data_IF_331932774487
#
_entry.id   IF_331932774487
#
_cell.length_a   1.000
_cell.length_b   1.000
_cell.length_c   1.000
_cell.angle_alpha   90.00
_cell.angle_beta   90.00
_cell.angle_gamma   90.00
#
_symmetry.space_group_name_H-M   'P 1'
#
loop_
_entity.id
_entity.type
_entity.pdbx_description
1 polymer ?
#
# COMPACT_ATOMS: atom_id res chain seq x y z
N UNK A 1 12.78 -10.14 -21.42
CA UNK A 1 12.64 -9.31 -20.52
C UNK A 1 12.24 -8.39 -21.28
N UNK A 2 10.79 -8.05 -21.53
CA UNK A 2 10.42 -6.62 -22.23
C UNK A 2 10.18 -5.78 -21.18
N UNK A 3 11.32 -4.38 -21.48
CA UNK A 3 10.95 -3.08 -21.26
C UNK A 3 9.23 -2.75 -20.85
N UNK A 4 8.98 -2.53 -20.04
CA UNK A 4 7.68 -1.92 -19.28
C UNK A 4 7.32 -0.70 -20.36
N UNK A 5 6.23 -1.36 -21.77
CA UNK A 5 6.09 -0.50 -22.57
C UNK A 5 5.39 0.86 -22.42
N UNK A 6 5.72 1.83 -22.58
CA UNK A 6 5.02 3.15 -22.47
C UNK A 6 3.73 2.60 -22.31
N UNK A 7 2.91 2.93 -21.80
CA UNK A 7 1.56 2.41 -22.59
C UNK A 7 0.95 3.25 -23.88
N UNK A 8 0.23 3.29 -24.60
CA UNK A 8 0.28 3.82 -26.27
C UNK A 8 0.07 4.95 -25.69
N UNK A 9 0.22 6.10 -26.14
CA UNK A 9 -0.77 7.11 -25.81
C UNK A 9 -2.19 7.25 -25.93
N UNK A 10 -3.00 8.00 -25.38
CA UNK A 10 -4.46 7.57 -25.65
C UNK A 10 -4.90 6.52 -25.16
N UNK A 11 -4.44 5.43 -24.89
CA UNK A 11 -5.14 3.99 -23.57
C UNK A 11 -5.33 4.59 -22.85
N UNK A 12 -6.56 3.93 -22.09
CA UNK A 12 -6.98 4.40 -20.62
C UNK A 12 -6.36 3.96 -19.34
N UNK A 13 -4.82 3.39 -20.10
CA UNK A 13 -3.27 3.13 -18.67
C UNK A 13 -2.77 4.55 -18.98
N UNK A 14 -2.28 5.14 -20.28
CA UNK A 14 -1.86 5.82 -20.29
C UNK A 14 -2.44 7.11 -19.70
N UNK A 15 -3.66 7.49 -20.07
CA UNK A 15 -4.61 8.73 -19.48
C UNK A 15 -4.89 8.79 -18.39
N UNK A 16 -4.54 7.65 -17.50
CA UNK A 16 -4.94 7.63 -15.94
C UNK A 16 -4.17 7.93 -15.67
N UNK A 17 -2.11 7.52 -15.77
CA UNK A 17 -0.88 7.83 -15.46
C UNK A 17 -0.97 9.73 -15.41
N UNK A 18 -1.56 10.11 -16.78
CA UNK A 18 -1.28 11.72 -17.31
C UNK A 18 -2.32 12.11 -16.39
N UNK A 19 -3.74 11.53 -15.46
CA UNK A 19 -4.33 12.22 -14.72
C UNK A 19 -3.71 12.47 -13.26
N UNK A 20 -2.80 11.75 -12.88
CA UNK A 20 -1.96 11.70 -11.76
C UNK A 20 -0.48 13.10 -11.56
N UNK A 21 -0.43 12.76 -13.54
CA UNK A 21 0.86 14.07 -13.84
C UNK A 21 0.05 15.28 -13.48
N UNK A 22 -1.29 15.57 -13.95
CA UNK A 22 -1.79 16.69 -13.77
C UNK A 22 -2.12 17.06 -12.64
N UNK A 23 -2.71 16.21 -11.84
CA UNK A 23 -2.99 16.42 -9.85
C UNK A 23 -2.15 16.86 -9.37
N UNK A 24 -0.88 16.19 -9.62
CA UNK A 24 0.42 16.49 -9.00
C UNK A 24 0.82 17.87 -9.44
N UNK A 25 0.60 18.25 -10.54
CA UNK A 25 1.00 19.95 -11.08
C UNK A 25 -0.24 21.28 -10.41
N UNK A 26 -1.21 20.58 -9.80
CA UNK A 26 -2.10 21.00 -9.37
C UNK A 26 -3.27 21.49 -10.61
N UNK A 27 -3.27 20.88 -11.44
CA UNK A 27 -3.70 20.85 -12.88
C UNK A 27 -5.03 20.60 -12.74
N UNK A 28 -6.10 20.14 -11.24
CA UNK A 28 -6.84 19.51 -11.59
C UNK A 28 -8.23 19.45 -12.51
N UNK A 29 -8.31 20.49 -13.17
CA UNK A 29 -9.43 20.74 -13.79
C UNK A 29 -8.70 19.53 -15.36
N UNK A 30 -7.69 19.25 -15.37
CA UNK A 30 -6.77 19.12 -16.90
C UNK A 30 -7.26 17.44 -16.57
N UNK A 31 -6.72 17.32 -14.99
CA UNK A 31 -6.68 15.72 -14.48
C UNK A 31 -8.16 14.86 -14.59
N UNK A 32 -9.38 16.38 -14.56
CA UNK A 32 -10.36 15.03 -14.49
C UNK A 32 -11.22 14.90 -16.01
N UNK A 33 -10.42 16.06 -16.87
CA UNK A 33 -10.81 15.70 -18.18
C UNK A 33 -10.05 14.14 -18.58
N UNK A 34 -8.79 14.75 -18.24
CA UNK A 34 -8.11 13.07 -19.12
C UNK A 34 -9.06 11.71 -17.85
N UNK A 35 -9.34 11.58 -16.31
CA UNK A 35 -10.36 10.63 -15.96
C UNK A 35 -11.15 10.45 -16.78
N UNK A 36 -11.90 11.20 -16.58
CA UNK A 36 -13.34 11.42 -17.81
C UNK A 36 -12.79 10.50 -19.02
N UNK A 37 -12.01 10.70 -19.84
CA UNK A 37 -11.69 9.90 -21.05
C UNK A 37 -10.84 9.07 -20.57
N UNK A 38 -10.22 8.57 -20.16
CA UNK A 38 -9.62 7.12 -19.29
C UNK A 38 -10.67 6.22 -19.11
N UNK A 39 -12.25 6.56 -18.00
CA UNK A 39 -12.97 6.05 -17.80
C UNK A 39 -13.78 5.64 -19.16
N UNK A 40 -13.93 6.24 -20.06
CA UNK A 40 -14.55 6.14 -21.09
C UNK A 40 -14.10 4.83 -22.01
N UNK A 41 -12.89 4.90 -22.08
CA UNK A 41 -12.02 3.97 -23.04
C UNK A 41 -12.02 2.67 -22.40
N UNK A 42 -11.99 2.61 -20.84
CA UNK A 42 -11.96 1.14 -20.63
C UNK A 42 -12.98 1.39 -19.10
N UNK A 43 -14.18 0.45 -19.44
CA UNK A 43 -15.03 0.36 -18.34
C UNK A 43 -14.88 -0.62 -17.18
N UNK A 44 -13.83 -1.63 -17.64
CA UNK A 44 -14.03 -2.46 -16.80
C UNK A 44 -12.44 -3.24 -15.71
N UNK A 45 -11.70 -2.01 -15.88
CA UNK A 45 -10.59 -1.87 -14.76
C UNK A 45 -10.72 -1.02 -14.15
N UNK A 46 -11.70 -1.45 -12.92
CA UNK A 46 -12.18 -1.15 -12.02
C UNK A 46 -11.17 0.04 -10.53
N UNK A 47 -10.35 -1.05 -10.40
CA UNK A 47 -9.42 -0.61 -9.24
C UNK A 47 -8.87 0.79 -9.08
N UNK A 48 -7.63 0.83 -9.92
CA UNK A 48 -7.11 2.18 -10.01
C UNK A 48 -8.19 3.63 -10.18
N UNK A 49 -8.75 3.37 -11.18
CA UNK A 49 -9.46 4.42 -11.58
C UNK A 49 -10.52 5.21 -10.82
N UNK A 50 -10.76 4.16 -10.06
CA UNK A 50 -11.61 4.10 -8.78
C UNK A 50 -11.29 5.24 -7.41
N UNK A 51 -9.80 4.75 -7.20
CA UNK A 51 -9.49 5.44 -5.90
C UNK A 51 -8.92 6.65 -6.70
N UNK A 52 -8.45 7.02 -7.52
CA UNK A 52 -8.54 8.48 -8.12
C UNK A 52 -9.64 9.03 -8.86
N UNK A 53 -10.58 8.73 -9.17
CA UNK A 53 -11.76 9.19 -8.96
C UNK A 53 -12.57 9.48 -7.52
N UNK A 54 -12.54 8.73 -6.54
CA UNK A 54 -12.56 8.99 -4.92
C UNK A 54 -12.16 10.29 -4.51
N UNK A 55 -11.03 9.56 -4.89
CA UNK A 55 -10.08 11.15 -4.04
C UNK A 55 -10.10 12.51 -5.05
N UNK A 56 -9.98 12.62 -6.15
CA UNK A 56 -10.28 13.76 -6.84
C UNK A 56 -12.28 14.46 -6.16
N UNK A 57 -13.22 13.51 -6.10
CA UNK A 57 -14.61 13.59 -5.65
C UNK A 57 -14.47 14.45 -3.90
N UNK A 58 -13.85 13.74 -3.31
CA UNK A 58 -13.10 13.97 -1.78
C UNK A 58 -12.85 15.27 -1.63
N UNK A 59 -11.82 15.39 -2.37
CA UNK A 59 -11.48 17.07 -2.39
C UNK A 59 -12.07 18.12 -2.95
N UNK A 60 -13.04 18.24 -3.72
CA UNK A 60 -14.16 18.89 -4.47
C UNK A 60 -14.80 19.38 -3.35
N UNK A 61 -15.58 18.46 -2.37
CA UNK A 61 -16.12 18.18 -1.28
C UNK A 61 -15.68 19.25 -0.21
N UNK A 62 -14.94 18.83 -0.50
CA UNK A 62 -14.21 19.95 1.38
C UNK A 62 -13.17 21.15 0.85
N UNK A 63 -14.38 21.53 -0.17
CA UNK A 63 -14.01 22.93 -0.51
C UNK A 63 -12.51 23.65 -1.29
N UNK A 64 -11.98 22.44 -2.05
CA UNK A 64 -11.53 22.14 -2.60
C UNK A 64 -9.70 23.65 -2.71
N UNK A 65 -8.62 23.28 -2.48
CA UNK A 65 -7.65 24.28 -2.77
C UNK A 65 -6.17 23.99 -2.45
N UNK A 66 -5.64 24.53 -3.56
CA UNK A 66 -4.27 24.86 -3.29
C UNK A 66 -3.18 24.15 -2.89
N UNK A 67 -2.98 22.78 -2.37
CA UNK A 67 -1.69 22.25 -2.21
C UNK A 67 -2.33 20.36 -2.04
N UNK A 68 -2.13 19.58 -3.14
CA UNK A 68 -2.16 18.38 -3.88
C UNK A 68 -1.59 17.25 -2.50
N UNK A 69 -0.50 17.55 -2.01
CA UNK A 69 0.15 17.20 -0.77
C UNK A 69 -0.48 17.23 0.45
N UNK A 70 -0.79 18.46 0.85
CA UNK A 70 -1.77 18.20 2.04
C UNK A 70 -2.73 17.81 1.93
N UNK A 71 -3.80 17.69 1.07
CA UNK A 71 -4.47 16.88 0.65
C UNK A 71 -4.56 15.55 1.34
N UNK A 72 -3.66 14.85 0.73
CA UNK A 72 -3.54 13.33 0.76
C UNK A 72 -2.97 12.96 2.38
N UNK A 73 -2.44 14.50 2.82
CA UNK A 73 -1.30 13.99 4.11
C UNK A 73 -2.12 14.44 5.09
N UNK A 74 -3.39 14.64 4.94
CA UNK A 74 -4.23 15.33 5.75
C UNK A 74 -4.81 14.03 6.86
N UNK A 75 -5.07 14.41 8.18
CA UNK A 75 -5.89 12.95 9.08
C UNK A 75 -6.40 13.01 8.98
N UNK A 76 -7.12 11.51 9.29
CA UNK A 76 -8.30 11.53 9.47
C UNK A 76 -9.22 12.76 10.00
N UNK A 77 -10.74 12.35 9.46
CA UNK A 77 -11.80 13.45 9.79
C UNK A 77 -11.78 12.87 11.56
N UNK A 78 -11.14 13.65 12.60
CA UNK A 78 -11.21 13.66 13.84
C UNK A 78 -12.74 13.08 14.70
N UNK A 79 -13.62 14.14 14.15
CA UNK A 79 -14.69 14.31 14.76
C UNK A 79 -16.02 13.16 13.96
N UNK A 80 -15.05 12.54 12.72
CA UNK A 80 -15.67 11.79 12.08
C UNK A 80 -15.71 10.34 12.34
N UNK A 81 -14.13 10.21 12.83
CA UNK A 81 -13.74 8.95 13.59
C UNK A 81 -14.29 9.12 15.29
N UNK A 82 -14.52 9.98 15.69
CA UNK A 82 -14.51 10.08 16.96
C UNK A 82 -16.30 9.52 17.49
N UNK A 83 -17.36 10.22 15.97
CA UNK A 83 -18.54 9.62 16.17
C UNK A 83 -18.56 8.51 15.45
N UNK A 84 -17.79 8.34 15.05
CA UNK A 84 -18.29 6.40 14.49
C UNK A 84 -17.22 5.46 15.90
N UNK A 85 -16.51 5.80 17.21
CA UNK A 85 -16.67 4.91 18.47
C UNK A 85 -17.77 4.84 18.97
N UNK A 86 -18.39 5.83 18.79
CA UNK A 86 -20.28 6.09 19.78
C UNK A 86 -20.98 5.33 18.61
N UNK A 87 -20.48 4.94 17.18
CA UNK A 87 -21.77 4.04 16.36
C UNK A 87 -21.58 2.70 16.50
N UNK A 88 -22.41 1.81 16.59
CA UNK A 88 -22.42 0.70 15.87
C UNK A 88 -22.45 -0.04 14.30
N UNK A 89 -21.67 1.13 13.88
CA UNK A 89 -21.54 1.36 12.41
C UNK A 89 -20.16 0.72 12.09
N UNK A 90 -19.99 -0.85 12.46
CA UNK A 90 -18.77 -0.85 11.79
C UNK A 90 -18.00 -0.78 10.27
N UNK A 91 -19.12 -0.84 9.57
CA UNK A 91 -19.04 -1.36 7.98
C UNK A 91 -18.09 0.47 7.67
N UNK A 92 -19.28 1.71 7.79
CA UNK A 92 -18.89 3.00 8.03
C UNK A 92 -17.47 3.51 8.41
N UNK A 93 -17.17 2.86 9.56
CA UNK A 93 -15.35 3.06 10.26
C UNK A 93 -13.94 2.24 9.35
N UNK A 94 -14.68 0.85 9.33
CA UNK A 94 -13.64 0.31 7.94
C UNK A 94 -13.86 1.23 6.32
N UNK A 95 -15.09 1.63 6.03
CA UNK A 95 -14.71 2.79 5.03
C UNK A 95 -13.73 4.13 4.70
N UNK A 96 -13.96 4.23 5.94
CA UNK A 96 -13.25 5.73 6.10
C UNK A 96 -11.62 5.08 6.50
N UNK A 97 -11.35 3.99 7.10
CA UNK A 97 -10.18 3.82 7.51
C UNK A 97 -9.47 3.70 5.49
N UNK A 98 -10.14 2.55 5.21
CA UNK A 98 -9.65 2.33 3.78
C UNK A 98 -9.52 3.47 2.78
N UNK A 99 -10.60 4.32 2.96
CA UNK A 99 -10.41 5.74 2.39
C UNK A 99 -9.17 6.54 2.73
N UNK A 100 -8.92 6.71 4.35
CA UNK A 100 -8.00 6.92 4.79
C UNK A 100 -6.28 6.90 4.22
N UNK A 101 -6.47 5.45 3.83
CA UNK A 101 -4.88 4.68 3.81
C UNK A 101 -4.29 4.67 2.38
N UNK A 102 -5.43 4.34 1.39
CA UNK A 102 -5.91 5.09 -0.17
C UNK A 102 -5.13 6.22 -0.18
N UNK A 103 -5.42 7.24 0.27
CA UNK A 103 -4.79 8.90 0.55
C UNK A 103 -3.49 8.70 0.57
N UNK A 104 -2.88 8.04 2.00
CA UNK A 104 -2.06 7.73 2.41
C UNK A 104 -0.86 7.37 0.89
N UNK A 105 -1.53 6.09 0.87
CA UNK A 105 -0.20 4.90 -0.70
C UNK A 105 -0.18 6.10 -1.59
N UNK A 106 -1.33 7.11 -1.80
CA UNK A 106 -1.27 7.70 -2.84
C UNK A 106 -0.21 9.06 -2.85
N UNK A 107 0.09 9.42 -1.79
CA UNK A 107 0.94 10.29 -1.19
C UNK A 107 2.34 9.74 -1.16
N UNK A 108 2.31 8.52 -0.74
CA UNK A 108 3.58 7.64 -0.85
C UNK A 108 4.20 7.79 -2.25
N UNK A 109 3.40 6.93 -3.04
CA UNK A 109 3.30 7.00 -4.77
C UNK A 109 3.93 8.22 -4.93
N UNK A 110 3.50 9.18 -4.60
CA UNK A 110 4.23 10.64 -5.00
C UNK A 110 5.69 11.13 -4.36
N UNK A 111 5.79 10.54 -3.34
CA UNK A 111 7.00 11.42 -2.59
C UNK A 111 8.42 11.11 -3.64
N UNK A 112 8.59 9.13 -4.10
CA UNK A 112 9.93 9.20 -4.64
C UNK A 112 9.69 9.34 -5.88
N UNK A 113 8.57 9.88 -6.13
CA UNK A 113 8.32 10.55 -7.64
C UNK A 113 8.95 11.63 -8.35
N UNK A 114 9.09 12.61 -6.81
CA UNK A 114 9.99 13.82 -6.67
C UNK A 114 11.34 13.61 -6.65
N UNK A 115 11.78 12.34 -6.37
CA UNK A 115 13.31 11.99 -5.96
C UNK A 115 14.12 11.61 -6.86
N UNK A 116 15.18 12.62 -7.37
CA UNK A 116 16.10 12.22 -8.45
C UNK A 116 17.02 11.25 -8.38
N UNK A 117 17.15 10.69 -7.08
CA UNK A 117 18.40 9.93 -6.39
C UNK A 117 17.48 8.13 -6.55
N UNK A 118 16.16 8.14 -7.06
CA UNK A 118 15.59 6.91 -7.15
C UNK A 118 15.36 6.49 -8.71
N UNK A 119 15.96 5.16 -9.73
CA UNK A 119 15.51 4.87 -10.62
C UNK A 119 13.89 5.12 -11.04
N UNK A 120 13.30 5.30 -12.04
CA UNK A 120 11.84 5.03 -11.94
C UNK A 120 11.58 3.71 -11.58
N UNK A 121 11.96 2.87 -12.53
CA UNK A 121 11.74 1.23 -12.04
C UNK A 121 11.69 0.58 -10.06
N UNK A 122 12.52 1.95 -9.63
CA UNK A 122 12.89 1.41 -8.41
C UNK A 122 11.17 2.38 -7.29
N UNK A 123 10.94 3.41 -8.33
CA UNK A 123 9.95 4.13 -7.25
C UNK A 123 8.58 3.15 -7.25
N UNK A 124 8.69 2.59 -9.04
CA UNK A 124 7.39 1.48 -9.46
C UNK A 124 7.29 0.54 -8.06
N UNK A 125 8.48 0.15 -8.26
CA UNK A 125 9.04 -1.54 -7.26
C UNK A 125 8.26 -0.99 -6.06
N UNK A 126 8.40 -0.28 -5.56
CA UNK A 126 8.58 0.08 -3.96
C UNK A 126 6.93 0.29 -3.75
N UNK A 127 5.92 1.14 -5.05
CA UNK A 127 4.51 1.29 -4.50
C UNK A 127 3.88 0.18 -4.56
N UNK A 128 4.73 -0.67 -5.34
CA UNK A 128 3.90 -2.20 -5.42
C UNK A 128 3.83 -3.05 -4.46
N UNK A 129 5.32 -3.25 -3.71
CA UNK A 129 5.27 -3.85 -2.26
C UNK A 129 4.93 -3.32 -1.07
N UNK A 130 4.25 -1.67 -1.40
CA UNK A 130 3.49 -1.40 -0.68
C UNK A 130 2.02 -1.81 -0.89
N UNK A 131 1.55 -1.73 -1.58
CA UNK A 131 0.03 -2.59 -1.80
C UNK A 131 0.13 -3.76 -1.51
N UNK A 132 1.19 -4.46 -2.38
CA UNK A 132 0.92 -6.08 -1.71
C UNK A 132 1.16 -6.10 -0.01
N UNK A 133 1.64 -4.85 0.50
CA UNK A 133 1.68 -5.41 2.10
C UNK A 133 0.29 -4.57 2.96
N UNK A 134 -0.16 -4.02 2.21
CA UNK A 134 -1.47 -3.22 2.61
C UNK A 134 -2.87 -4.40 2.56
N UNK A 135 -2.64 -4.73 0.66
CA UNK A 135 -3.69 -5.75 0.64
C UNK A 135 -3.67 -6.83 1.78
N UNK A 136 -2.39 -7.41 1.55
CA UNK A 136 -2.06 -8.33 2.59
C UNK A 136 -2.82 -8.05 4.18
N UNK A 137 -2.82 -7.00 4.33
CA UNK A 137 -3.32 -6.50 6.00
C UNK A 137 -4.80 -6.76 5.74
N UNK A 138 -5.44 -5.97 4.73
CA UNK A 138 -7.25 -6.02 4.08
C UNK A 138 -7.36 -7.26 4.12
N UNK A 139 -7.00 -7.98 4.05
CA UNK A 139 -7.29 -9.63 3.58
C UNK A 139 -7.79 -10.51 4.79
N UNK A 140 -6.83 -10.20 5.96
CA UNK A 140 -7.08 -10.42 7.69
C UNK A 140 -8.02 -10.06 8.18
N UNK A 141 -8.52 -8.99 7.44
CA UNK A 141 -9.67 -7.68 8.06
C UNK A 141 -9.19 -7.29 9.10
N UNK A 142 -7.86 -6.69 8.99
CA UNK A 142 -6.90 -5.42 9.45
C UNK A 142 -6.62 -4.68 8.44
N UNK A 143 -7.31 -3.51 8.75
CA UNK A 143 -6.93 -2.64 7.75
C UNK A 143 -6.43 -1.54 8.54
N UNK A 144 -4.71 -1.21 8.29
CA UNK A 144 -4.09 -1.12 9.41
C UNK A 144 -3.94 0.55 9.07
N UNK A 145 -4.55 0.83 10.30
CA UNK A 145 -4.69 2.36 10.55
C UNK A 145 -3.24 2.96 10.40
N UNK A 146 -3.04 3.72 9.04
CA UNK A 146 -1.39 3.68 8.97
C UNK A 146 -0.85 4.73 10.00
N UNK A 147 -1.66 5.46 10.34
CA UNK A 147 -0.93 6.21 11.25
C UNK A 147 -1.04 6.13 13.01
N UNK A 148 -1.48 4.94 12.93
CA UNK A 148 -0.91 3.92 14.23
C UNK A 148 0.04 3.20 13.75
N UNK A 149 1.28 3.92 14.04
CA UNK A 149 2.82 3.08 13.66
C UNK A 149 3.22 1.56 15.64
N UNK A 150 2.12 1.90 16.37
CA UNK A 150 2.36 1.27 17.22
C UNK A 150 1.69 -0.59 16.88
N UNK A 151 0.16 -0.36 16.20
CA UNK A 151 -0.22 -1.44 15.33
C UNK A 151 0.60 -1.81 14.28
N UNK A 152 0.92 -1.12 13.39
CA UNK A 152 1.62 -1.47 12.53
C UNK A 152 3.10 -2.28 13.11
N UNK A 153 3.97 -1.65 13.88
CA UNK A 153 4.56 -2.46 14.73
C UNK A 153 4.33 -3.64 15.08
N UNK A 154 3.37 -3.84 15.73
CA UNK A 154 3.08 -4.96 16.47
C UNK A 154 2.50 -6.44 15.34
N UNK A 155 1.94 -5.76 14.24
CA UNK A 155 1.42 -6.86 13.35
C UNK A 155 2.13 -7.25 12.01
N UNK A 156 3.32 -6.32 11.83
CA UNK A 156 4.28 -6.55 10.78
C UNK A 156 5.16 -7.53 10.71
N UNK A 157 5.23 -8.92 11.65
CA UNK A 157 5.40 -9.91 11.42
C UNK A 157 4.77 -10.60 11.05
N UNK A 158 3.84 -11.00 11.30
CA UNK A 158 2.11 -11.16 10.78
C UNK A 158 1.87 -11.18 9.11
N UNK A 159 1.96 -9.79 8.75
CA UNK A 159 1.75 -9.15 7.29
C UNK A 159 2.70 -10.05 6.97
N UNK A 160 3.70 -10.09 7.17
CA UNK A 160 4.80 -10.17 6.16
C UNK A 160 4.84 -11.85 6.10
N UNK A 161 4.30 -13.08 6.83
CA UNK A 161 4.19 -14.42 7.02
C UNK A 161 2.92 -14.65 6.18
N UNK A 162 1.86 -13.46 5.98
CA UNK A 162 0.56 -13.68 5.17
C UNK A 162 1.19 -14.01 3.39
N UNK A 163 2.07 -12.64 3.74
CA UNK A 163 2.66 -12.44 2.20
C UNK A 163 3.33 -13.22 1.76
N UNK A 164 4.11 -14.61 2.53
CA UNK A 164 5.31 -14.92 2.10
C UNK A 164 4.22 -16.35 1.93
N UNK A 165 3.02 -16.56 1.99
CA UNK A 165 2.45 -17.85 2.43
C UNK A 165 1.25 -17.66 0.57
N UNK A 166 0.83 -16.44 0.29
CA UNK A 166 -0.12 -16.00 -0.48
C UNK A 166 0.62 -15.56 -1.60
N UNK A 167 2.02 -14.52 -1.51
CA UNK A 167 2.50 -14.23 -3.22
C UNK A 167 3.48 -15.26 -3.16
N UNK A 168 3.63 -15.90 -4.45
CA UNK A 168 4.31 -17.27 -5.29
C UNK A 168 5.56 -16.50 -5.53
N UNK A 169 5.91 -15.31 -5.36
CA UNK A 169 7.26 -14.86 -5.81
C UNK A 169 7.85 -14.17 -4.46
N UNK A 170 7.21 -14.31 -3.21
CA UNK A 170 7.77 -13.76 -2.42
C UNK A 170 9.13 -14.06 -1.75
N UNK A 171 10.76 -13.42 -2.19
CA UNK A 171 11.68 -13.77 -1.61
C UNK A 171 12.61 -12.84 -0.94
N UNK A 172 13.72 -12.82 -1.10
CA UNK A 172 14.47 -12.01 -0.39
C UNK A 172 14.38 -10.48 -1.18
N UNK A 173 13.76 -10.61 -2.11
CA UNK A 173 13.87 -8.93 -3.00
C UNK A 173 13.08 -8.60 -2.51
N UNK A 174 11.67 -9.01 -2.72
CA UNK A 174 10.22 -9.28 -2.30
C UNK A 174 10.37 -8.45 -0.88
N UNK A 175 11.10 -9.40 0.07
CA UNK A 175 10.90 -8.85 1.54
C UNK A 175 11.78 -7.36 1.89
N UNK A 176 13.01 -7.11 1.12
CA UNK A 176 13.63 -6.23 1.06
C UNK A 176 12.76 -4.84 0.55
N UNK A 177 12.56 -5.46 -0.59
CA UNK A 177 11.79 -4.06 -1.26
C UNK A 177 10.02 -3.60 -0.48
N UNK A 178 9.37 -4.65 0.63
CA UNK A 178 8.12 -4.14 1.48
C UNK A 178 9.06 -3.80 2.35
N UNK A 179 10.22 -3.76 3.00
CA UNK A 179 10.53 -3.11 4.22
C UNK A 179 10.75 -2.03 3.76
N UNK A 180 11.34 -1.55 2.85
CA UNK A 180 12.09 -0.57 2.23
C UNK A 180 10.33 0.45 1.83
N UNK A 181 9.45 -0.13 1.38
CA UNK A 181 8.39 0.57 1.13
C UNK A 181 7.31 1.16 2.82
N UNK A 182 7.56 0.41 3.38
CA UNK A 182 6.84 0.64 4.40
C UNK A 182 7.85 2.18 5.34
N UNK A 183 8.88 1.60 5.41
CA UNK A 183 10.07 2.72 6.04
C UNK A 183 9.60 4.06 5.17
N UNK A 184 9.77 3.87 4.01
CA UNK A 184 9.40 5.04 2.99
C UNK A 184 8.14 5.44 3.52
N UNK A 185 7.27 4.95 3.49
CA UNK A 185 5.79 5.88 3.81
C UNK A 185 5.54 6.42 5.26
N UNK A 186 6.58 5.70 6.35
CA UNK A 186 6.40 6.11 7.75
C UNK A 186 7.77 7.18 7.89
N UNK A 187 8.77 7.22 6.69
CA UNK A 187 9.67 8.65 6.64
C UNK A 187 8.82 9.44 6.26
N UNK A 188 7.71 9.75 5.22
CA UNK A 188 7.49 10.59 4.88
C UNK A 188 6.32 11.00 5.79
N UNK A 189 5.71 10.15 6.06
CA UNK A 189 4.54 10.95 7.34
C UNK A 189 5.66 11.60 8.76
N UNK A 190 6.55 10.91 8.79
CA UNK A 190 6.88 11.61 9.89
C UNK A 190 8.25 13.21 9.84
N UNK A 191 8.23 13.12 8.71
CA UNK A 191 9.44 14.34 7.64
C UNK A 191 7.68 15.29 7.68
N UNK A 192 6.54 14.99 7.51
CA UNK A 192 5.37 16.09 7.77
C UNK A 192 4.73 16.12 8.63
N UNK A 193 5.18 15.19 10.26
CA UNK A 193 4.50 15.76 11.41
C UNK A 193 3.32 15.12 11.30
N UNK A 194 2.99 13.96 10.29
CA UNK A 194 1.72 13.08 10.45
C UNK A 194 1.75 12.25 11.41
N UNK A 195 3.18 11.59 11.91
CA UNK A 195 3.30 10.38 12.69
C UNK A 195 4.46 11.14 13.29
N UNK A 196 4.71 11.25 14.61
CA UNK A 196 6.10 11.51 15.76
C UNK A 196 7.10 10.38 15.19
N UNK A 197 8.18 11.08 15.11
CA UNK A 197 9.53 10.85 14.29
C UNK A 197 10.21 9.86 15.54
N UNK A 198 9.79 9.69 16.82
CA UNK A 198 10.22 8.94 18.18
C UNK A 198 9.81 7.30 17.62
N UNK A 199 8.09 7.45 16.93
CA UNK A 199 7.72 6.31 16.34
C UNK A 199 8.04 5.66 15.23
N UNK A 200 8.59 6.79 14.26
CA UNK A 200 9.13 6.05 13.00
C UNK A 200 10.59 5.23 13.63
N UNK A 201 11.09 6.02 14.52
CA UNK A 201 12.62 5.02 15.17
C UNK A 201 12.75 3.93 15.82
N UNK A 202 11.08 3.94 16.41
CA UNK A 202 10.90 2.82 16.90
C UNK A 202 10.44 1.65 16.23
N UNK A 203 9.63 1.69 14.89
CA UNK A 203 9.39 0.69 13.82
C UNK A 203 10.45 0.49 13.03
N UNK A 204 11.27 1.52 12.91
CA UNK A 204 12.81 1.12 11.78
C UNK A 204 13.60 0.12 12.84
N UNK A 205 13.68 0.33 13.80
CA UNK A 205 14.43 -0.62 14.40
C UNK A 205 13.79 -1.82 15.08
N UNK A 206 12.76 -1.96 14.60
CA UNK A 206 11.89 -2.92 15.02
C UNK A 206 11.78 -4.16 13.86
N UNK A 207 11.65 -3.23 12.43
CA UNK A 207 11.82 -4.30 11.12
C UNK A 207 13.04 -4.47 11.08
N UNK A 208 14.22 -3.80 11.11
CA UNK A 208 15.85 -3.88 11.14
C UNK A 208 15.66 -5.78 12.15
N UNK A 209 15.56 -5.24 13.34
CA UNK A 209 15.33 -6.58 14.31
C UNK A 209 15.15 -8.01 14.00
N UNK A 210 13.79 -7.58 13.10
CA UNK A 210 12.94 -8.99 12.92
C UNK A 210 13.40 -9.47 11.56
N UNK A 211 13.96 -8.53 10.50
CA UNK A 211 14.58 -8.79 9.25
C UNK A 211 14.91 -10.07 9.10
N UNK A 212 16.02 -10.87 10.03
CA UNK A 212 16.82 -12.00 9.69
C UNK A 212 15.74 -13.30 9.81
N UNK A 213 14.64 -13.15 11.28
CA UNK A 213 13.96 -14.11 10.92
C UNK A 213 12.86 -14.38 9.94
N UNK A 214 12.69 -13.27 10.00
CA UNK A 214 11.50 -13.18 8.36
C UNK A 214 11.78 -13.56 7.27
N UNK A 215 13.17 -13.59 6.98
CA UNK A 215 14.19 -14.29 5.82
C UNK A 215 14.27 -15.53 5.57
N UNK A 216 14.28 -16.16 6.94
CA UNK A 216 14.63 -17.24 7.13
C UNK A 216 13.35 -18.23 6.77
N UNK A 217 12.77 -17.54 7.74
CA UNK A 217 11.23 -18.29 7.33
C UNK A 217 10.62 -18.12 5.83
N UNK A 218 11.01 -17.01 5.08
CA UNK A 218 10.94 -17.00 3.88
C UNK A 218 11.84 -17.91 2.72
N UNK A 219 13.08 -18.16 2.64
CA UNK A 219 13.69 -19.56 2.70
C UNK A 219 13.55 -20.78 2.51
N UNK A 220 13.12 -20.62 4.53
CA UNK A 220 12.57 -22.28 4.62
C UNK A 220 11.05 -22.70 3.21
N UNK A 221 10.26 -21.67 3.45
CA UNK A 221 8.79 -21.59 3.15
C UNK A 221 8.88 -21.90 1.71
N UNK A 222 9.93 -21.50 0.94
CA UNK A 222 9.92 -21.46 -0.54
C UNK A 222 10.74 -22.31 -0.89
N UNK A 223 11.43 -23.00 -0.11
CA UNK A 223 12.65 -24.56 -0.25
C UNK A 223 10.95 -26.22 -0.35
N UNK A 224 10.40 -25.44 0.73
CA UNK A 224 9.36 -26.62 0.81
C UNK A 224 8.33 -25.96 -1.04
N UNK A 225 7.55 -25.12 -0.45
CA UNK A 225 6.60 -24.36 -1.92
C UNK A 225 7.16 -25.24 -3.72
N UNK A 226 8.77 -25.13 -3.38
CA UNK A 226 9.15 -25.41 -5.17
C UNK A 226 9.91 -27.04 -4.52
N UNK A 227 9.77 -27.52 -4.00
CA UNK A 227 9.87 -28.75 -3.97
C UNK A 227 8.79 -30.12 -4.78
N UNK A 228 9.25 -30.49 -5.86
CA UNK A 228 8.21 -30.93 -6.48
C UNK A 228 7.83 -32.82 -6.23
N UNK A 229 8.37 -33.13 -4.99
CA UNK A 229 7.99 -34.47 -4.17
C UNK A 229 7.24 -34.21 -3.03
N UNK A 230 7.28 -32.83 -2.57
CA UNK A 230 6.33 -32.52 -1.43
C UNK A 230 5.14 -32.65 -2.13
N UNK A 231 4.45 -33.45 -1.23
CA UNK A 231 2.61 -33.47 -1.81
C UNK A 231 1.78 -32.42 -0.79
N UNK A 232 0.89 -31.91 -1.42
CA UNK A 232 -0.39 -30.79 -0.38
C UNK A 232 -0.02 -30.53 0.25
N UNK A 233 -0.30 -32.18 1.60
CA UNK A 233 -0.67 -32.10 2.41
C UNK A 233 0.60 -31.54 3.59
N UNK A 234 1.65 -32.20 3.12
CA UNK A 234 3.48 -32.45 3.60
C UNK A 234 3.93 -30.85 3.43
N UNK A 235 3.23 -30.14 2.35
CA UNK A 235 3.68 -28.20 2.48
C UNK A 235 2.35 -27.64 3.17
N UNK A 236 0.92 -28.29 3.45
CA UNK A 236 0.46 -27.33 4.79
C UNK A 236 1.06 -27.48 6.04
N UNK A 237 1.31 -28.97 6.45
CA UNK A 237 2.29 -29.48 7.63
C UNK A 237 3.47 -28.35 7.69
N UNK A 238 4.34 -28.28 6.61
CA UNK A 238 5.44 -27.48 6.58
C UNK A 238 5.31 -25.72 6.78
N UNK A 239 3.88 -25.41 6.44
CA UNK A 239 3.37 -24.15 6.33
C UNK A 239 3.10 -23.84 7.95
N UNK A 240 2.21 -24.60 8.47
CA UNK A 240 2.05 -24.28 10.02
C UNK A 240 3.54 -24.67 10.81
N UNK A 241 4.22 -25.14 10.37
CA UNK A 241 5.19 -25.27 11.30
C UNK A 241 5.93 -24.38 11.50
N UNK A 242 6.37 -24.01 10.16
CA UNK A 242 7.20 -22.09 9.60
C UNK A 242 6.57 -21.32 10.49
N UNK A 243 5.22 -20.60 10.16
CA UNK A 243 4.41 -19.79 10.16
C UNK A 243 3.21 -19.54 11.55
N UNK A 244 3.04 -21.57 11.92
CA UNK A 244 1.96 -21.57 12.50
C UNK A 244 0.59 -21.84 12.12
N UNK A 245 -0.65 -22.18 12.71
CA UNK A 245 -1.68 -22.78 11.86
C UNK A 245 -2.69 -21.13 11.62
N UNK A 246 -2.15 -19.76 11.95
CA UNK A 246 -2.70 -18.90 11.61
C UNK A 246 -2.94 -18.19 10.24
N UNK A 247 -1.53 -18.68 9.46
CA UNK A 247 -1.37 -17.95 8.69
C UNK A 247 -1.40 -18.93 7.25
N UNK A 248 -2.68 -18.59 6.57
CA UNK A 248 -3.27 -19.11 5.72
C UNK A 248 -5.25 -18.99 5.65
N UNK A 249 -5.63 -19.11 4.36
CA UNK A 249 -6.91 -19.18 3.86
C UNK A 249 -7.83 -19.24 5.41
N UNK A 250 -8.80 -18.98 6.12
CA UNK A 250 -10.08 -18.84 6.39
C UNK A 250 -11.39 -18.64 4.84
#
# INVERSE_FOLDING_TARGET
MALADAAEPGTAVHLADMVWVEALRGNIQEAKALLKKALALDRARESPRRELKRNLEAMEREGGPKDWRAFLLRGPDAGAILELEDSDDPEKRYGLIVAHNARLRLAFRMDPARSKDLAPARKFYLAVCLDDFMESAEREGWPPFLRDVAAVRREFPHIMDLMTVTLSDFDREALDGTCSAVLGLYQLLAREGAVPKAQFRHLKKRIIRLRPSILDRVAGYNRVRRDPMMTYEDRERARDEIFGPRVGFR
#
